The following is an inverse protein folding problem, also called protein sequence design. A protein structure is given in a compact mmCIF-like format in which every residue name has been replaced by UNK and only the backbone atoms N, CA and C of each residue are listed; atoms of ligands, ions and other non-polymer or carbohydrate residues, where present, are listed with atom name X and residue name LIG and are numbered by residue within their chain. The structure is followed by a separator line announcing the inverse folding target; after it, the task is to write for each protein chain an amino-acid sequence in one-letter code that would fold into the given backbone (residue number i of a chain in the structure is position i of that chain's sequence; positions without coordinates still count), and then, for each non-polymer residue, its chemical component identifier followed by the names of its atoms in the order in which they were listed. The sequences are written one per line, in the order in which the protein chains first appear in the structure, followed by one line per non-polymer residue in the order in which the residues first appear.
data_IF_181081661352
#
_entry.id   IF_181081661352
#
_cell.length_a   1.000
_cell.length_b   1.000
_cell.length_c   1.000
_cell.angle_alpha   90.00
_cell.angle_beta   90.00
_cell.angle_gamma   90.00
#
_symmetry.space_group_name_H-M   'P 1'
#
loop_
_entity.id
_entity.type
_entity.pdbx_description
1 polymer ?
#
# COMPACT_ATOMS: atom_id res chain seq x y z
N UNK A 1 -8.73 1.06 9.45
CA UNK A 1 -9.86 0.26 10.03
C UNK A 1 -9.36 -1.20 9.82
N UNK A 2 -10.19 -2.10 10.40
CA UNK A 2 -10.18 -3.03 10.61
C UNK A 2 -11.20 -4.06 9.47
N UNK A 3 -10.89 -5.16 8.93
CA UNK A 3 -11.86 -6.15 7.66
C UNK A 3 -11.18 -7.29 8.19
N UNK A 4 -12.37 -8.17 8.57
CA UNK A 4 -12.75 -9.29 9.03
C UNK A 4 -14.13 -9.77 7.84
N UNK A 5 -14.11 -10.40 6.67
CA UNK A 5 -15.01 -10.69 6.33
C UNK A 5 -14.79 -11.04 4.76
N UNK A 6 -16.07 -11.80 3.92
CA UNK A 6 -15.69 -11.63 2.33
C UNK A 6 -16.57 -11.01 1.93
N UNK A 7 -16.26 -11.11 0.62
CA UNK A 7 -17.16 -9.88 -0.82
C UNK A 7 -17.27 -8.65 -0.20
N UNK A 8 -16.15 -7.94 0.21
CA UNK A 8 -15.95 -6.15 0.86
C UNK A 8 -15.38 -5.86 -0.10
N UNK A 9 -16.48 -4.22 -0.44
CA UNK A 9 -15.20 -3.11 -1.79
C UNK A 9 -15.23 -2.23 -0.88
N UNK A 10 -14.06 -1.91 -0.54
CA UNK A 10 -13.48 -0.73 0.74
C UNK A 10 -13.59 0.41 -0.61
N UNK A 11 -13.83 1.05 -0.76
CA UNK A 11 -13.68 2.69 -1.73
C UNK A 11 -13.91 4.27 -1.50
N UNK A 12 -13.18 4.99 -1.98
CA UNK A 12 -13.74 6.05 -2.41
C UNK A 12 -13.46 6.76 0.01
N UNK A 13 -12.82 6.01 0.28
CA UNK A 13 -12.47 6.34 1.36
C UNK A 13 -11.21 7.52 1.57
N UNK A 14 -11.28 8.22 2.69
CA UNK A 14 -9.60 9.15 3.16
C UNK A 14 -10.00 9.15 4.63
N UNK A 15 -8.76 8.19 4.99
CA UNK A 15 -8.46 7.49 5.95
C UNK A 15 -7.12 8.44 6.56
N UNK A 16 -6.48 8.44 7.65
CA UNK A 16 -5.77 9.59 7.97
C UNK A 16 -5.25 9.50 9.54
N UNK A 17 -4.20 9.64 9.86
CA UNK A 17 -3.88 10.54 11.50
C UNK A 17 -3.97 9.01 11.93
N UNK A 18 -3.68 8.17 11.86
CA UNK A 18 -4.53 6.38 12.46
C UNK A 18 -2.63 6.00 13.16
N UNK A 19 -2.45 6.49 14.58
CA UNK A 19 -1.51 6.26 15.20
C UNK A 19 -1.83 4.94 16.40
N UNK A 20 -0.92 4.31 17.22
CA UNK A 20 -1.21 3.55 18.63
C UNK A 20 0.03 3.87 19.28
N UNK A 21 0.17 4.19 20.11
CA UNK A 21 0.29 4.21 21.52
C UNK A 21 1.21 2.87 22.09
N UNK A 22 0.89 1.61 21.68
CA UNK A 22 1.07 0.51 22.37
C UNK A 22 2.60 -0.08 21.21
N UNK A 23 3.29 -0.92 21.83
CA UNK A 23 4.24 -1.59 20.90
C UNK A 23 3.81 -2.71 20.23
N UNK A 24 2.94 -3.52 20.18
CA UNK A 24 2.48 -4.31 19.95
C UNK A 24 1.40 -4.37 18.49
N UNK A 25 0.48 -3.24 18.66
CA UNK A 25 -0.44 -3.21 17.50
C UNK A 25 -0.30 -1.81 17.19
N UNK A 26 0.14 -1.29 15.49
CA UNK A 26 0.57 -0.21 15.41
C UNK A 26 -0.60 0.26 15.17
N UNK A 27 -1.05 1.68 14.92
CA UNK A 27 -2.07 2.29 14.00
C UNK A 27 -2.73 1.80 12.58
N UNK A 28 -3.43 1.04 12.48
CA UNK A 28 -3.57 0.95 11.05
C UNK A 28 -4.20 1.90 9.86
N UNK A 29 -4.09 2.25 8.62
CA UNK A 29 -4.63 2.61 7.87
C UNK A 29 -5.72 1.65 7.57
N UNK A 30 -5.65 0.96 6.68
CA UNK A 30 -6.20 -0.41 6.22
C UNK A 30 -5.67 -1.63 6.86
N UNK A 31 -6.46 -2.55 7.21
CA UNK A 31 -6.05 -3.84 8.06
C UNK A 31 -6.87 -4.53 7.35
N UNK A 32 -6.40 -5.19 6.72
CA UNK A 32 -7.16 -7.09 6.19
C UNK A 32 -6.59 -7.91 6.86
N UNK A 33 -7.58 -9.04 7.53
CA UNK A 33 -7.31 -9.83 8.21
C UNK A 33 -8.20 -10.90 8.74
N UNK A 34 -7.22 -11.52 9.42
CA UNK A 34 -8.39 -13.29 9.73
C UNK A 34 -8.99 -13.79 9.23
N UNK A 35 -8.69 -13.76 7.53
CA UNK A 35 -9.19 -14.38 6.64
C UNK A 35 -9.99 -13.77 5.84
N UNK A 36 -9.46 -12.69 5.25
CA UNK A 36 -10.14 -11.20 4.76
C UNK A 36 -10.32 -12.35 3.17
N UNK A 37 -11.64 -12.19 2.51
CA UNK A 37 -11.12 -12.51 1.14
C UNK A 37 -12.40 -11.82 -0.12
N UNK A 38 -11.97 -12.21 -1.08
CA UNK A 38 -13.10 -12.24 -2.45
C UNK A 38 -13.69 -10.17 -2.45
N UNK A 39 -12.49 -9.71 -2.00
CA UNK A 39 -12.10 -8.12 -1.44
C UNK A 39 -11.27 -7.42 -2.84
N UNK A 40 -12.40 -5.74 -2.43
CA UNK A 40 -11.80 -5.24 -3.20
C UNK A 40 -11.11 -3.51 -2.87
N UNK A 41 -10.38 -2.89 -2.34
CA UNK A 41 -9.42 -1.85 -1.79
C UNK A 41 -9.68 -0.74 -3.15
N UNK A 42 -9.99 0.03 -3.40
CA UNK A 42 -10.23 0.76 -4.66
C UNK A 42 -10.31 2.33 -4.27
N UNK A 43 -9.53 3.22 -5.24
CA UNK A 43 -9.72 4.81 -4.56
C UNK A 43 -9.32 5.01 -3.18
N UNK A 44 -9.51 4.65 -2.89
CA UNK A 44 -8.72 4.91 -0.91
C UNK A 44 -7.83 6.00 -1.23
N UNK A 45 -7.88 7.00 -0.03
CA UNK A 45 -6.46 7.89 -0.11
C UNK A 45 -6.38 7.97 1.53
N UNK A 46 -5.53 6.80 2.12
CA UNK A 46 -5.23 6.66 3.27
C UNK A 46 -3.02 7.06 3.51
N UNK A 47 -3.11 8.32 4.45
CA UNK A 47 -2.21 8.73 4.53
C UNK A 47 -2.09 9.10 6.61
N UNK A 48 -0.39 9.02 6.61
CA UNK A 48 -0.10 9.32 8.17
C UNK A 48 -0.56 8.35 8.85
N UNK A 49 0.11 7.30 9.07
CA UNK A 49 -0.32 5.89 9.52
C UNK A 49 0.94 5.53 10.09
N UNK A 50 0.90 4.58 11.14
CA UNK A 50 1.81 3.32 11.87
C UNK A 50 2.31 2.67 10.35
N UNK A 51 1.04 1.64 10.20
CA UNK A 51 1.28 1.19 8.62
C UNK A 51 -0.04 1.28 8.08
N UNK A 52 0.65 1.95 7.00
CA UNK A 52 -0.63 2.12 5.98
C UNK A 52 -1.64 1.37 5.47
N UNK A 53 -1.15 -0.15 4.85
CA UNK A 53 -1.93 -1.24 4.72
C UNK A 53 -1.13 -2.18 5.81
N UNK A 54 -1.98 -3.33 6.43
CA UNK A 54 -1.42 -4.46 6.97
C UNK A 54 -2.35 -5.94 6.48
N UNK A 55 -1.91 -7.09 5.87
CA UNK A 55 -2.24 -8.02 5.28
C UNK A 55 -1.91 -9.11 6.01
N UNK A 56 -3.09 -9.51 7.17
CA UNK A 56 -2.85 -10.34 7.96
C UNK A 56 -3.23 -11.94 7.84
N UNK A 57 -3.23 -13.43 7.92
CA UNK A 57 -3.70 -14.12 8.72
C UNK A 57 -4.89 -14.79 7.37
N UNK A 58 -3.81 -15.82 6.51
CA UNK A 58 -4.46 -16.40 5.76
C UNK A 58 -5.61 -15.68 4.46
N UNK A 59 -5.26 -13.93 4.56
CA UNK A 59 -6.13 -13.74 3.15
C UNK A 59 -6.16 -13.91 1.83
N UNK A 60 -7.47 -13.90 1.20
CA UNK A 60 -7.04 -14.45 -0.13
C UNK A 60 -8.03 -13.83 -1.19
N UNK A 61 -7.59 -13.87 -2.43
CA UNK A 61 -8.44 -12.93 -3.71
C UNK A 61 -8.64 -11.44 -3.24
N UNK A 62 -7.72 -10.53 -2.80
CA UNK A 62 -8.19 -9.64 -2.83
C UNK A 62 -7.35 -8.78 -3.98
N UNK A 63 -7.77 -7.83 -4.06
CA UNK A 63 -7.37 -6.81 -5.20
C UNK A 63 -6.98 -5.54 -4.49
N UNK A 64 -6.04 -4.94 -4.26
CA UNK A 64 -5.53 -3.33 -3.98
C UNK A 64 -5.20 -2.62 -5.53
N UNK A 65 -6.07 -1.79 -5.42
CA UNK A 65 -6.16 -0.75 -6.80
C UNK A 65 -6.07 0.70 -6.86
N UNK A 66 -5.72 1.23 -7.91
CA UNK A 66 -5.65 2.60 -7.58
C UNK A 66 -6.20 3.74 -6.80
N UNK A 67 -5.46 3.21 -5.59
CA UNK A 67 -5.38 3.99 -4.07
C UNK A 67 -3.82 5.04 -4.33
N UNK A 68 -4.09 5.94 -3.15
CA UNK A 68 -3.11 6.42 -2.60
C UNK A 68 -2.69 6.48 -1.20
N UNK A 69 -1.75 5.83 -1.10
CA UNK A 69 -0.95 5.58 0.47
C UNK A 69 0.02 6.48 0.57
N UNK A 70 0.44 7.27 1.90
CA UNK A 70 0.76 8.26 1.77
C UNK A 70 1.56 8.62 3.36
N UNK A 71 2.74 8.31 3.64
CA UNK A 71 3.60 8.70 4.75
C UNK A 71 3.29 7.19 5.70
N UNK A 72 3.28 5.99 5.61
CA UNK A 72 3.65 5.09 6.83
C UNK A 72 5.02 5.57 7.46
N UNK A 73 4.55 5.58 8.56
CA UNK A 73 5.75 5.53 9.84
C UNK A 73 6.71 4.31 9.86
N UNK A 74 5.94 2.92 9.90
CA UNK A 74 7.16 2.00 9.97
C UNK A 74 7.35 1.49 8.56
N UNK A 75 6.30 1.04 7.68
CA UNK A 75 5.72 0.71 6.23
C UNK A 75 4.61 1.33 5.86
N UNK A 76 4.97 1.17 4.81
CA UNK A 76 3.53 1.19 3.86
C UNK A 76 2.92 0.04 3.39
N UNK A 77 3.39 -1.40 3.21
CA UNK A 77 2.73 -2.39 3.72
C UNK A 77 3.63 -3.24 3.83
N UNK A 78 2.47 -4.00 4.97
CA UNK A 78 3.27 -5.13 5.54
C UNK A 78 2.59 -6.68 5.61
N UNK A 79 2.67 -7.25 4.83
CA UNK A 79 2.51 -8.58 4.28
C UNK A 79 2.57 -9.69 5.10
N UNK A 80 1.70 -10.20 6.55
CA UNK A 80 2.22 -10.84 7.82
C UNK A 80 1.24 -12.18 7.72
N UNK A 81 2.08 -12.94 8.06
CA UNK A 81 1.98 -14.29 8.38
C UNK A 81 2.28 -15.15 9.27
N UNK A 82 2.07 -16.07 10.14
CA UNK A 82 2.92 -16.84 11.18
C UNK A 82 3.14 -17.55 9.78
N UNK A 83 4.36 -18.52 10.43
CA UNK A 83 5.10 -19.20 9.22
C UNK A 83 4.55 -20.73 8.65
N UNK A 84 3.31 -21.18 9.61
CA UNK A 84 2.59 -22.16 9.22
C UNK A 84 1.15 -21.97 8.07
N UNK A 85 1.22 -20.08 7.86
CA UNK A 85 0.40 -19.61 6.82
C UNK A 85 0.90 -19.42 5.86
N UNK A 86 -0.25 -18.66 4.71
CA UNK A 86 -0.14 -18.55 3.79
C UNK A 86 -1.20 -17.80 2.87
N UNK A 87 -0.98 -16.24 2.18
CA UNK A 87 -1.84 -15.48 1.65
C UNK A 87 -1.60 -16.13 -0.14
N UNK A 88 -3.08 -16.19 -0.11
CA UNK A 88 -3.49 -16.36 -1.68
C UNK A 88 -4.43 -15.34 -2.33
N UNK A 89 -3.65 -15.15 -3.80
CA UNK A 89 -3.97 -14.96 -4.99
C UNK A 89 -4.35 -13.18 -4.39
N UNK A 90 -2.90 -12.17 -3.72
CA UNK A 90 -3.34 -10.92 -2.77
C UNK A 90 -2.87 -10.39 -4.01
N UNK A 91 -3.31 -9.21 -4.77
CA UNK A 91 -2.68 -8.22 -5.89
C UNK A 91 -2.37 -6.87 -5.16
N UNK A 92 -1.44 -6.16 -6.16
CA UNK A 92 -1.29 -4.62 -5.39
C UNK A 92 -0.92 -3.70 -6.22
N UNK A 93 -2.03 -3.50 -7.48
CA UNK A 93 -1.55 -2.83 -9.29
C UNK A 93 -1.91 -1.44 -8.65
N UNK A 94 -1.24 -0.85 -9.77
CA UNK A 94 -1.87 0.62 -9.98
C UNK A 94 -1.95 1.27 -8.91
N UNK A 95 -1.43 1.66 -7.91
CA UNK A 95 -1.42 2.31 -6.76
C UNK A 95 -0.19 3.31 -6.99
N UNK A 96 -0.34 4.20 -6.21
CA UNK A 96 0.54 5.53 -5.70
C UNK A 96 0.81 4.85 -4.46
N UNK A 97 2.56 5.25 -4.33
CA UNK A 97 3.04 5.35 -2.48
C UNK A 97 3.74 6.33 -2.49
N UNK A 98 3.84 7.43 -1.83
CA UNK A 98 4.13 8.11 -1.69
C UNK A 98 4.98 8.55 0.04
N UNK A 99 5.92 8.51 0.25
CA UNK A 99 6.22 9.02 2.21
C UNK A 99 7.80 9.71 1.64
N UNK A 100 7.94 10.46 2.84
CA UNK A 100 8.57 11.79 3.34
C UNK A 100 9.60 11.58 4.16
N UNK A 101 9.63 10.44 4.83
CA UNK A 101 10.72 10.25 5.63
C UNK A 101 11.00 8.40 5.86
N UNK A 102 12.44 8.46 5.76
CA UNK A 102 12.73 7.10 5.54
C UNK A 102 11.89 6.06 6.51
N UNK A 103 11.01 5.34 5.64
CA UNK A 103 10.35 4.30 5.87
C UNK A 103 10.55 2.97 5.10
N UNK A 104 10.13 1.71 5.42
CA UNK A 104 9.79 0.58 4.83
C UNK A 104 9.04 0.60 3.60
N UNK A 105 9.36 0.34 2.37
CA UNK A 105 8.28 0.24 1.16
C UNK A 105 7.63 -1.13 1.49
N UNK A 106 7.67 -2.35 1.59
CA UNK A 106 7.91 -3.36 1.46
C UNK A 106 8.13 -4.17 3.20
N UNK A 107 7.61 -4.72 3.76
CA UNK A 107 7.85 -5.73 4.94
C UNK A 107 6.96 -6.99 4.73
N UNK A 108 7.86 -7.88 4.70
CA UNK A 108 7.01 -9.18 4.09
C UNK A 108 7.81 -10.38 5.51
N UNK A 109 6.74 -11.25 5.85
CA UNK A 109 7.01 -12.22 7.04
C UNK A 109 7.87 -13.38 6.35
N UNK A 110 7.67 -13.92 5.08
CA UNK A 110 8.33 -14.66 4.64
C UNK A 110 8.11 -15.09 3.21
N UNK A 111 8.39 -15.98 2.49
CA UNK A 111 8.06 -16.55 0.77
C UNK A 111 6.51 -16.53 0.34
N UNK A 112 5.72 -17.18 1.59
CA UNK A 112 3.97 -17.19 1.48
C UNK A 112 3.29 -16.20 1.75
N UNK A 113 3.81 -14.86 1.94
CA UNK A 113 3.50 -13.99 2.13
C UNK A 113 3.34 -12.95 1.30
N UNK A 114 4.04 -13.85 -0.08
CA UNK A 114 4.27 -12.38 -1.10
C UNK A 114 2.94 -12.02 -1.75
N UNK A 115 2.42 -10.86 -2.64
CA UNK A 115 1.37 -11.04 -3.63
C UNK A 115 1.83 -11.88 -4.49
N UNK A 116 0.77 -12.42 -5.31
CA UNK A 116 0.90 -13.16 -6.79
C UNK A 116 1.02 -12.10 -7.86
N UNK A 117 0.95 -10.61 -7.83
CA UNK A 117 0.92 -9.96 -8.48
C UNK A 117 0.64 -8.33 -7.83
N UNK A 118 2.07 -7.86 -7.97
CA UNK A 118 2.33 -6.09 -7.84
C UNK A 118 3.02 -5.36 -9.12
N UNK A 119 2.21 -4.74 -9.33
CA UNK A 119 3.01 -3.93 -10.47
C UNK A 119 1.94 -2.64 -11.20
N UNK A 120 2.74 -1.79 -11.89
CA UNK A 120 1.75 -0.77 -12.47
C UNK A 120 2.08 0.42 -11.66
N UNK A 121 2.36 0.38 -10.09
CA UNK A 121 2.91 1.47 -9.18
C UNK A 121 3.51 1.89 -9.41
N UNK A 122 3.17 3.69 -8.79
CA UNK A 122 3.80 4.72 -8.46
C UNK A 122 4.45 4.59 -7.36
N UNK A 123 5.97 4.14 -6.91
CA UNK A 123 6.64 4.67 -5.78
C UNK A 123 7.47 6.08 -5.41
N UNK A 124 7.32 6.49 -4.63
CA UNK A 124 8.15 7.64 -4.33
C UNK A 124 8.34 7.82 -3.09
N UNK A 125 9.91 7.73 -2.64
CA UNK A 125 10.54 8.46 -1.43
C UNK A 125 11.20 9.99 -1.47
N UNK A 126 10.89 11.04 -0.56
CA UNK A 126 11.39 11.66 -0.60
C UNK A 126 13.16 12.13 -0.11
N UNK A 127 13.09 11.18 0.71
CA UNK A 127 14.29 10.98 0.71
C UNK A 127 14.90 9.37 1.43
N UNK A 128 16.11 8.90 1.34
CA UNK A 128 16.71 7.34 1.41
C UNK A 128 16.32 7.04 -0.24
N UNK A 129 16.83 5.43 0.49
CA UNK A 129 16.65 4.52 -0.72
C UNK A 129 14.87 3.58 -0.52
N UNK A 130 14.52 3.13 -1.15
CA UNK A 130 13.24 1.93 -1.25
C UNK A 130 13.77 0.50 -0.56
N UNK A 131 13.66 0.68 0.25
CA UNK A 131 13.56 -0.38 1.01
C UNK A 131 12.74 -1.78 1.45
N UNK A 132 12.84 -3.20 1.55
CA UNK A 132 12.07 -4.28 1.60
C UNK A 132 12.95 -4.91 2.76
N UNK A 133 11.82 -5.10 3.31
CA UNK A 133 12.52 -5.91 4.29
C UNK A 133 11.61 -7.90 4.36
N UNK A 134 12.14 -7.86 5.89
CA UNK A 134 11.56 -9.32 6.06
C UNK A 134 11.56 -10.63 4.77
N UNK A 135 12.33 -10.71 3.81
CA UNK A 135 12.69 -11.19 2.90
C UNK A 135 14.63 -11.61 3.00
N UNK A 136 14.75 -13.17 2.79
CA UNK A 136 16.41 -13.06 2.44
C UNK A 136 16.54 -12.67 0.97
N UNK A 137 18.14 -11.96 1.34
CA UNK A 137 18.61 -11.78 0.03
C UNK A 137 17.41 -10.44 -0.81
N UNK A 138 16.51 -10.30 -0.36
CA UNK A 138 15.47 -9.00 -1.08
C UNK A 138 15.77 -7.86 0.11
N UNK A 139 16.50 -6.84 -0.22
CA UNK A 139 16.36 -5.83 0.24
C UNK A 139 16.29 -4.07 -0.10
N UNK A 140 16.86 -4.36 -1.73
CA UNK A 140 15.94 -3.35 -2.30
C UNK A 140 14.80 -3.52 -3.49
N UNK A 141 14.39 -2.32 -4.72
CA UNK A 141 13.30 -2.44 -5.37
C UNK A 141 13.88 -2.93 -6.31
N UNK A 142 15.32 -3.02 -6.72
CA UNK A 142 15.90 -3.93 -8.14
C UNK A 142 15.70 -5.29 -7.64
N UNK A 143 15.85 -5.81 -6.57
CA UNK A 143 15.86 -7.39 -5.77
C UNK A 143 14.49 -7.68 -6.08
N UNK A 144 13.37 -6.51 -5.51
CA UNK A 144 12.24 -7.16 -5.64
C UNK A 144 11.95 -7.13 -6.94
N UNK A 145 12.09 -6.55 -8.05
CA UNK A 145 12.10 -6.69 -9.01
C UNK A 145 12.72 -7.72 -10.40
N UNK A 146 13.84 -8.23 -9.49
CA UNK A 146 14.75 -9.49 -9.94
C UNK A 146 13.40 -10.66 -9.73
N UNK A 147 12.49 -10.64 -8.62
CA UNK A 147 11.02 -11.55 -8.13
C UNK A 147 10.41 -11.82 -9.13
N UNK A 148 10.33 -11.01 -10.11
CA UNK A 148 9.25 -10.89 -11.10
C UNK A 148 8.23 -10.03 -10.70
N UNK A 149 8.27 -9.22 -9.80
CA UNK A 149 7.63 -8.29 -9.23
C UNK A 149 7.36 -6.86 -9.77
N UNK A 150 6.52 -5.77 -9.79
CA UNK A 150 6.81 -4.55 -10.43
C UNK A 150 7.29 -3.79 -11.53
N UNK A 151 6.99 -5.00 -12.42
CA UNK A 151 8.19 -4.88 -13.91
C UNK A 151 7.66 -4.13 -14.54
N UNK A 152 6.65 -3.24 -14.92
CA UNK A 152 6.10 -1.84 -15.27
C UNK A 152 5.80 -1.03 -13.98
N UNK A 153 6.11 -0.96 -12.81
CA UNK A 153 5.94 -0.06 -12.11
C UNK A 153 7.35 0.83 -12.01
N UNK A 154 7.17 2.29 -11.80
CA UNK A 154 8.08 3.23 -11.63
C UNK A 154 8.47 3.77 -10.65
N UNK A 155 9.67 4.11 -10.22
CA UNK A 155 10.14 4.80 -9.15
C UNK A 155 10.18 6.76 -9.43
N UNK A 156 8.74 7.50 -9.51
CA UNK A 156 9.15 8.86 -10.32
C UNK A 156 8.09 9.39 -9.00
N UNK A 157 8.22 11.23 -8.93
CA UNK A 157 7.51 12.02 -8.32
C UNK A 157 5.94 11.72 -8.86
N UNK A 158 5.06 11.55 -8.55
CA UNK A 158 3.75 11.27 -9.47
C UNK A 158 2.52 12.92 -9.22
N UNK A 159 3.65 14.14 -8.84
CA UNK A 159 3.28 15.23 -9.34
C UNK A 159 1.94 16.19 -8.42
N UNK A 160 1.96 15.68 -7.09
CA UNK A 160 0.43 15.98 -6.49
C UNK A 160 0.96 17.79 -6.67
N UNK A 161 -0.43 18.36 -6.48
CA UNK A 161 -0.56 19.54 -6.42
C UNK A 161 0.07 20.24 -5.07
N UNK A 162 -0.65 19.74 -3.97
CA UNK A 162 0.13 20.34 -2.69
C UNK A 162 -0.02 18.87 -1.32
N UNK A 163 0.87 18.50 -2.06
CA UNK A 163 1.10 17.51 -0.74
C UNK A 163 1.20 17.44 0.99
N UNK A 164 1.96 18.87 0.90
CA UNK A 164 2.27 19.31 2.12
C UNK A 164 1.10 19.87 3.13
N UNK A 165 -0.40 20.44 2.15
CA UNK A 165 -1.26 20.37 2.60
C UNK A 165 -2.56 19.60 2.48
N UNK A 166 -2.01 18.30 2.43
CA UNK A 166 -3.05 16.92 2.17
C UNK A 166 -3.51 17.16 0.58
N UNK A 167 -3.78 17.90 0.12
CA UNK A 167 -4.03 18.03 -1.54
C UNK A 167 -3.25 17.18 -2.64
N UNK A 168 -3.73 16.07 -2.65
CA UNK A 168 -3.37 14.84 -3.28
C UNK A 168 -3.90 14.53 -4.79
N UNK A 169 -4.18 15.65 -4.95
CA UNK A 169 -4.83 15.76 -6.85
C UNK A 169 -3.82 15.65 -7.11
N UNK A 170 -3.65 15.29 -8.68
CA UNK A 170 -2.76 14.86 -8.93
C UNK A 170 -3.10 15.84 -10.22
N UNK A 171 -1.06 16.47 -10.53
CA UNK A 171 -1.30 17.54 -11.78
C UNK A 171 -1.64 16.67 -13.30
N UNK A 172 -1.74 17.21 -14.47
CA UNK A 172 -1.98 16.85 -15.47
C UNK A 172 -0.62 15.88 -16.13
N UNK A 173 0.30 16.23 -15.97
CA UNK A 173 1.61 15.36 -16.43
C UNK A 173 1.98 14.76 -15.24
N UNK A 174 1.33 13.95 -14.65
CA UNK A 174 1.59 12.92 -13.20
C UNK A 174 1.90 11.64 -14.54
N UNK A 175 3.37 10.84 -14.29
CA UNK A 175 3.31 9.64 -14.66
C UNK A 175 2.56 8.69 -14.13
N UNK A 176 1.99 8.77 -13.17
CA UNK A 176 1.39 7.69 -12.78
C UNK A 176 -0.44 7.68 -13.82
N UNK A 177 -0.89 8.59 -14.56
CA UNK A 177 -1.84 8.52 -15.76
C UNK A 177 -1.20 7.24 -16.98
N UNK A 178 0.04 7.49 -17.01
CA UNK A 178 0.76 6.49 -18.26
C UNK A 178 0.28 4.63 -17.80
N UNK A 179 0.35 4.81 -16.69
CA UNK A 179 0.42 3.41 -15.92
C UNK A 179 -1.07 3.13 -15.93
N UNK A 180 -2.02 3.80 -15.86
CA UNK A 180 -3.57 3.63 -15.87
C UNK A 180 -4.27 4.32 -14.65
N UNK A 181 -3.73 4.65 -13.92
CA UNK A 181 -4.41 5.71 -12.54
C UNK A 181 -5.20 6.09 -12.96
N UNK A 182 -6.42 6.37 -12.57
CA UNK A 182 -7.41 7.44 -12.71
C UNK A 182 -7.30 8.29 -11.38
N UNK A 183 -7.59 9.67 -11.80
CA UNK A 183 -7.71 10.45 -10.18
C UNK A 183 -8.53 10.54 -9.69
N UNK A 184 -8.54 10.76 -8.11
CA UNK A 184 -9.36 9.96 -6.94
C UNK A 184 -9.62 11.75 -6.64
N UNK A 185 -11.10 11.98 -6.53
CA UNK A 185 -12.05 13.15 -6.32
C UNK A 185 -11.80 13.48 -4.82
N UNK A 186 -10.63 14.28 -5.07
CA UNK A 186 -11.02 14.59 -3.05
C UNK A 186 -11.92 15.62 -3.06
N UNK A 187 -12.43 16.21 -3.81
CA UNK A 187 -14.00 16.61 -3.33
C UNK A 187 -15.18 16.15 -2.37
N UNK A 188 -15.06 14.29 -2.91
CA UNK A 188 -15.88 13.48 -3.02
C UNK A 188 -15.35 11.85 -2.08
N UNK A 189 -14.26 12.15 -1.73
CA UNK A 189 -13.55 10.96 -1.27
C UNK A 189 -13.89 11.20 0.64
N UNK A 190 -13.80 10.42 1.31
CA UNK A 190 -14.27 10.51 2.42
C UNK A 190 -15.63 10.62 2.96
N UNK A 191 -16.14 10.60 4.51
CA UNK A 191 -17.03 12.01 5.45
C UNK A 191 -16.09 12.67 5.76
N UNK A 192 -17.30 13.69 5.44
CA UNK A 192 -16.81 15.42 5.55
C UNK A 192 -17.65 15.56 7.24
#
# INVERSE_FOLDING_TARGET
MFIRDSNIIVRNNLIHDCYSYGGRCPGWGIYLGCETRDTIVENNIVYRADEIIHVWYSDRNIIMQNNIFIDGRIDQINYQNPSDRTHDNIKTVRNIFFWTKPSELFRISHEKCLPIESDYNVFFCTQGDIIINGLQGVKSFADWQARGLDKNSIVANPLFVDPEKDDYTLRAESPAFALGFKPINMSRVGIR
#
